data_IF_311806448862
#
_entry.id   IF_311806448862
#
_cell.length_a   1.000
_cell.length_b   1.000
_cell.length_c   1.000
_cell.angle_alpha   90.00
_cell.angle_beta   90.00
_cell.angle_gamma   90.00
#
_symmetry.space_group_name_H-M   'P 1'
#
loop_
_entity.id
_entity.type
_entity.pdbx_description
1 polymer ?
#
# COMPACT_ATOMS: atom_id res chain seq x y z
N UNK A 1 -0.71 -19.49 16.96
CA UNK A 1 -1.41 -20.84 16.33
C UNK A 1 -2.63 -21.36 15.91
N UNK A 2 -3.11 -20.96 16.68
CA UNK A 2 -4.52 -21.17 16.76
C UNK A 2 -5.23 -20.71 15.34
N UNK A 3 -4.78 -19.96 14.98
CA UNK A 3 -5.18 -19.37 13.63
C UNK A 3 -4.46 -19.35 12.18
N UNK A 4 -3.97 -20.62 11.93
CA UNK A 4 -3.13 -21.00 11.14
C UNK A 4 -3.53 -22.86 11.30
N UNK A 5 -3.78 -23.17 10.46
CA UNK A 5 -4.50 -24.85 10.08
C UNK A 5 -3.24 -25.40 10.07
N UNK A 6 -3.15 -27.35 9.74
CA UNK A 6 -2.13 -27.76 9.72
C UNK A 6 -0.82 -27.28 10.60
N UNK A 7 0.41 -27.71 9.76
CA UNK A 7 1.49 -26.74 10.14
C UNK A 7 1.84 -25.90 8.89
N UNK A 8 0.84 -25.11 8.62
CA UNK A 8 0.76 -23.61 7.58
C UNK A 8 1.95 -22.64 8.45
N UNK A 9 1.53 -22.49 9.57
CA UNK A 9 2.27 -21.65 10.18
C UNK A 9 3.50 -21.88 9.54
N UNK A 10 4.65 -22.72 9.89
CA UNK A 10 6.03 -23.21 9.41
C UNK A 10 6.45 -23.09 8.29
N UNK A 11 5.30 -22.58 7.18
CA UNK A 11 5.76 -21.58 5.90
C UNK A 11 6.34 -20.76 5.63
N UNK A 12 5.32 -19.36 6.84
CA UNK A 12 5.92 -18.37 6.95
C UNK A 12 5.37 -17.12 6.63
N UNK A 13 5.31 -16.11 6.03
CA UNK A 13 4.38 -14.65 5.94
C UNK A 13 5.09 -13.78 7.18
N UNK A 14 3.59 -12.74 7.05
CA UNK A 14 3.90 -11.65 7.67
C UNK A 14 5.18 -11.03 8.25
N UNK A 15 5.88 -10.82 7.34
CA UNK A 15 7.28 -10.16 7.22
C UNK A 15 6.84 -8.30 7.53
N UNK A 16 7.90 -8.10 8.41
CA UNK A 16 7.68 -6.82 8.26
C UNK A 16 8.80 -6.00 7.65
N UNK A 17 8.36 -5.76 6.24
CA UNK A 17 9.66 -5.44 5.16
C UNK A 17 9.26 -3.62 5.07
N UNK A 18 7.88 -3.05 5.37
CA UNK A 18 7.87 -1.95 5.63
C UNK A 18 8.10 -1.46 6.73
N UNK A 19 8.74 0.21 6.75
CA UNK A 19 8.51 0.45 8.29
C UNK A 19 7.70 0.76 9.21
N UNK A 20 7.89 0.94 10.21
CA UNK A 20 6.96 1.33 11.10
C UNK A 20 6.91 2.87 11.60
N UNK A 21 6.06 2.97 12.25
CA UNK A 21 6.17 4.39 13.23
C UNK A 21 6.01 4.41 14.99
N UNK A 22 7.03 5.23 15.16
CA UNK A 22 6.94 5.63 16.93
C UNK A 22 6.03 6.78 17.09
N UNK A 23 5.10 6.48 18.04
CA UNK A 23 4.62 7.78 18.90
C UNK A 23 5.27 7.28 20.31
N UNK A 24 5.48 8.74 20.57
CA UNK A 24 6.51 9.17 21.70
C UNK A 24 5.64 9.80 22.65
N UNK A 25 4.36 10.00 22.19
CA UNK A 25 3.36 10.18 23.85
C UNK A 25 2.70 8.72 24.43
N UNK A 26 2.95 7.96 23.96
CA UNK A 26 2.02 6.31 24.24
C UNK A 26 3.68 5.35 23.94
N UNK A 27 4.47 5.64 23.71
CA UNK A 27 5.47 4.78 23.93
C UNK A 27 5.49 3.49 23.14
N UNK A 28 4.81 3.79 21.90
CA UNK A 28 4.42 2.66 21.07
C UNK A 28 4.64 2.44 19.61
N UNK A 29 5.29 1.59 19.42
CA UNK A 29 5.78 1.35 17.93
C UNK A 29 4.81 0.60 17.04
N UNK A 30 4.05 1.57 15.91
CA UNK A 30 2.93 0.84 15.31
C UNK A 30 3.91 0.04 14.17
N UNK A 31 3.05 -0.90 13.77
CA UNK A 31 4.00 -1.60 12.64
C UNK A 31 2.88 -2.30 11.79
N UNK A 32 2.74 -2.58 10.52
CA UNK A 32 2.22 -3.54 9.57
C UNK A 32 3.05 -4.61 9.05
N UNK A 33 1.77 -5.75 9.06
CA UNK A 33 2.64 -6.86 8.80
C UNK A 33 2.07 -7.46 7.07
N UNK A 34 3.38 -8.15 6.71
CA UNK A 34 2.89 -8.77 5.35
C UNK A 34 2.23 -9.71 5.12
N UNK A 35 1.66 -10.56 4.07
CA UNK A 35 0.59 -11.24 3.43
C UNK A 35 1.41 -12.82 4.20
N UNK A 36 0.13 -13.63 4.48
CA UNK A 36 0.92 -14.77 4.42
C UNK A 36 1.04 -15.71 3.47
N UNK A 37 2.31 -16.73 3.45
CA UNK A 37 2.50 -17.82 2.35
C UNK A 37 2.02 -18.99 2.56
N UNK A 38 1.43 -19.58 1.48
CA UNK A 38 1.77 -18.63 -0.57
C UNK A 38 0.86 -17.67 -0.29
N UNK A 39 0.89 -16.91 -1.41
CA UNK A 39 0.48 -15.28 -1.45
C UNK A 39 -1.18 -15.93 -1.43
N UNK A 40 -1.61 -16.89 -2.67
CA UNK A 40 -2.61 -17.30 -3.10
C UNK A 40 -2.85 -18.10 -2.77
N UNK A 41 -4.04 -18.81 -2.18
CA UNK A 41 -4.38 -20.06 -1.20
C UNK A 41 -6.07 -20.42 -2.18
N UNK A 42 -5.62 -21.73 -2.85
CA UNK A 42 -6.59 -22.22 -3.68
C UNK A 42 -7.82 -22.91 -2.96
N UNK A 43 -8.15 -22.72 -1.81
CA UNK A 43 -9.33 -23.12 -0.78
C UNK A 43 -10.81 -22.69 -1.37
N UNK A 44 -10.53 -20.72 -1.68
CA UNK A 44 -11.94 -20.53 -1.80
C UNK A 44 -12.44 -20.26 -0.52
N UNK A 45 -14.11 -20.18 -0.88
CA UNK A 45 -14.97 -20.33 0.48
C UNK A 45 -14.57 -21.42 1.66
N UNK A 46 -13.57 -22.53 1.07
CA UNK A 46 -13.43 -23.18 2.35
C UNK A 46 -11.98 -22.94 3.22
N UNK A 47 -11.50 -21.69 3.18
CA UNK A 47 -10.34 -21.24 3.17
C UNK A 47 -10.08 -21.59 5.12
N UNK A 48 -11.71 -21.63 5.43
CA UNK A 48 -11.39 -21.87 7.29
C UNK A 48 -10.87 -23.37 7.55
N UNK A 49 -10.94 -24.17 6.60
CA UNK A 49 -10.71 -25.42 7.08
C UNK A 49 -9.85 -26.05 6.04
N UNK A 50 -9.63 -25.53 4.63
CA UNK A 50 -8.91 -26.66 3.68
C UNK A 50 -7.81 -25.15 2.97
N UNK A 51 -7.14 -25.75 1.97
CA UNK A 51 -6.03 -24.83 1.30
C UNK A 51 -4.73 -25.33 2.15
N UNK A 52 -3.90 -24.37 1.29
CA UNK A 52 -2.65 -24.60 2.11
C UNK A 52 -2.24 -24.01 3.37
N UNK A 53 -3.07 -23.16 3.54
CA UNK A 53 -2.80 -22.22 5.18
C UNK A 53 -4.43 -21.72 5.62
N UNK A 54 -4.99 -22.83 5.87
CA UNK A 54 -6.29 -22.85 6.39
C UNK A 54 -6.55 -21.61 8.15
N UNK A 55 -7.45 -21.66 7.53
CA UNK A 55 -7.23 -20.21 8.95
C UNK A 55 -7.17 -18.79 8.33
N UNK A 56 -7.27 -17.69 9.53
CA UNK A 56 -7.23 -16.63 9.38
C UNK A 56 -6.09 -16.01 9.10
N UNK A 57 -4.92 -16.98 9.15
CA UNK A 57 -3.19 -16.93 9.59
C UNK A 57 -2.36 -15.09 10.27
N UNK A 58 -3.41 -15.69 11.63
CA UNK A 58 -2.84 -14.37 12.37
C UNK A 58 -1.24 -14.27 12.89
N UNK A 59 -0.38 -13.03 12.78
CA UNK A 59 -0.63 -11.93 12.79
C UNK A 59 -0.10 -11.63 11.16
N UNK A 60 -0.58 -12.14 10.10
CA UNK A 60 0.09 -11.90 8.83
C UNK A 60 -1.00 -10.47 8.44
N UNK A 61 -1.08 -9.58 7.66
CA UNK A 61 -1.47 -8.74 6.78
C UNK A 61 -2.63 -7.62 8.22
N UNK A 62 -1.61 -7.36 9.39
CA UNK A 62 -2.44 -6.92 10.24
C UNK A 62 -1.48 -5.66 10.39
N UNK A 63 -2.10 -4.67 11.49
CA UNK A 63 -1.36 -3.58 12.18
C UNK A 63 -1.00 -4.40 13.36
N UNK A 64 -0.25 -3.69 14.02
CA UNK A 64 0.34 -4.50 15.18
C UNK A 64 0.74 -2.73 16.27
N UNK A 65 0.61 -2.92 17.93
CA UNK A 65 1.09 -1.71 18.77
C UNK A 65 1.91 -2.69 19.28
N UNK A 66 3.45 -2.25 19.22
CA UNK A 66 4.28 -3.10 20.32
C UNK A 66 4.35 -1.70 21.47
N UNK A 67 4.78 -2.14 22.65
CA UNK A 67 5.48 -1.13 23.64
C UNK A 67 6.86 -1.20 23.61
N UNK A 68 7.21 0.42 23.36
CA UNK A 68 8.89 0.54 22.60
C UNK A 68 10.02 -0.35 23.54
N UNK A 69 9.44 -0.09 24.71
CA UNK A 69 10.88 -0.61 25.66
C UNK A 69 11.04 -2.25 25.98
N UNK A 70 9.68 -3.25 25.78
CA UNK A 70 9.82 -4.59 25.67
C UNK A 70 9.50 -5.29 24.60
N UNK A 71 9.30 -4.41 23.80
CA UNK A 71 8.69 -5.48 22.45
C UNK A 71 7.24 -6.18 22.53
N UNK A 72 6.54 -5.53 24.26
CA UNK A 72 5.55 -6.38 23.83
C UNK A 72 4.50 -6.15 23.20
N UNK A 73 3.70 -7.26 22.87
CA UNK A 73 2.12 -6.64 22.13
C UNK A 73 0.95 -6.13 22.92
N UNK A 74 0.89 -4.66 22.52
CA UNK A 74 -0.24 -3.83 23.58
C UNK A 74 -1.30 -3.96 22.64
N UNK A 75 -1.76 -3.93 21.67
CA UNK A 75 -3.23 -4.56 20.53
C UNK A 75 -2.74 -4.60 19.30
N UNK A 76 -3.31 -4.98 18.34
CA UNK A 76 -3.74 -5.78 16.89
C UNK A 76 -5.04 -5.04 16.07
N UNK A 77 -4.92 -5.68 15.29
CA UNK A 77 -5.97 -5.57 14.12
C UNK A 77 -5.45 -6.30 12.74
N UNK A 78 -6.15 -7.75 12.83
CA UNK A 78 -6.35 -8.24 11.29
C UNK A 78 -6.86 -7.55 10.11
N UNK A 79 -6.29 -6.76 9.13
CA UNK A 79 -6.82 -6.03 8.55
C UNK A 79 -7.36 -6.80 6.82
N UNK A 80 -6.60 -8.00 6.62
CA UNK A 80 -7.07 -8.88 5.91
C UNK A 80 -6.63 -10.26 6.23
N UNK A 81 -8.25 -10.50 6.72
CA UNK A 81 -8.05 -12.29 7.44
C UNK A 81 -7.87 -13.37 6.55
N UNK A 82 -7.23 -14.03 6.49
CA UNK A 82 -6.61 -14.93 5.25
C UNK A 82 -6.57 -14.47 3.95
N UNK A 83 -5.76 -13.76 3.69
CA UNK A 83 -5.46 -12.65 2.73
C UNK A 83 -5.05 -13.57 1.56
N UNK A 84 -5.76 -13.84 0.59
CA UNK A 84 -5.58 -14.35 -0.32
C UNK A 84 -5.55 -13.56 -1.95
N UNK A 85 -4.78 -12.46 -1.63
CA UNK A 85 -4.91 -11.40 -2.50
C UNK A 85 -3.60 -10.58 -2.78
N UNK A 86 -2.20 -11.06 -1.85
CA UNK A 86 -1.76 -10.34 -1.61
C UNK A 86 -1.63 -8.67 -0.71
N UNK A 87 -2.66 -8.33 -0.06
CA UNK A 87 -3.15 -7.12 0.14
C UNK A 87 -2.43 -7.08 1.38
N UNK A 88 -1.00 -6.99 1.40
CA UNK A 88 -0.50 -6.45 2.59
C UNK A 88 -0.87 -5.03 3.81
N UNK A 89 -0.71 -5.63 4.97
CA UNK A 89 -0.73 -3.91 6.05
C UNK A 89 0.57 -3.42 5.74
N UNK A 90 2.12 -4.40 5.69
CA UNK A 90 3.03 -3.45 5.63
C UNK A 90 3.13 -2.60 4.14
N UNK A 91 2.51 -1.38 4.98
CA UNK A 91 2.50 -0.51 4.29
C UNK A 91 3.33 1.24 5.05
N UNK A 92 3.79 2.09 4.20
CA UNK A 92 4.56 2.56 4.69
C UNK A 92 4.46 3.96 6.14
N UNK A 93 3.05 3.84 6.37
CA UNK A 93 2.84 5.13 7.00
C UNK A 93 1.73 4.66 8.15
N UNK A 94 1.74 5.30 9.41
CA UNK A 94 1.01 5.26 10.27
C UNK A 94 0.76 6.74 10.95
N UNK A 95 -0.82 7.23 10.48
CA UNK A 95 -1.10 8.65 10.63
C UNK A 95 -0.96 8.83 12.45
N UNK A 96 -0.91 9.74 13.27
CA UNK A 96 -1.32 9.82 14.70
C UNK A 96 -2.05 11.31 14.38
N UNK A 97 -2.97 11.34 14.70
CA UNK A 97 -4.04 12.36 14.72
C UNK A 97 -4.67 12.96 16.05
N UNK A 98 -4.97 13.82 15.75
CA UNK A 98 -5.57 14.14 17.67
C UNK A 98 -6.59 15.31 16.85
N UNK A 99 -7.95 14.65 17.01
CA UNK A 99 -9.04 15.65 16.14
C UNK A 99 -10.37 15.36 17.03
N UNK A 100 -11.43 16.51 17.47
CA UNK A 100 -12.00 16.36 18.42
C UNK A 100 -12.22 15.34 19.50
N UNK A 101 -11.13 15.91 20.46
CA UNK A 101 -10.87 14.84 21.57
C UNK A 101 -10.42 13.65 21.50
N UNK A 102 -10.48 12.66 20.34
CA UNK A 102 -10.41 11.69 19.90
C UNK A 102 -8.54 11.41 19.69
N UNK A 103 -7.79 10.94 20.05
CA UNK A 103 -6.61 10.39 19.57
C UNK A 103 -6.73 9.08 18.81
N UNK A 104 -6.17 9.59 17.87
CA UNK A 104 -6.39 8.25 16.54
C UNK A 104 -5.03 7.96 15.90
N UNK A 105 -5.05 6.70 15.13
CA UNK A 105 -4.01 6.27 14.17
C UNK A 105 -5.05 6.17 13.04
N UNK A 106 -4.34 6.49 11.75
CA UNK A 106 -4.66 6.44 10.76
C UNK A 106 -3.63 5.33 9.95
N UNK A 107 -4.20 4.19 8.70
CA UNK A 107 -3.71 2.92 8.64
C UNK A 107 -4.13 3.04 7.32
N UNK A 108 -3.63 2.98 6.14
CA UNK A 108 -3.64 2.17 4.82
C UNK A 108 -3.47 1.08 4.37
N UNK A 109 -4.39 0.27 3.95
CA UNK A 109 -3.85 -1.09 3.60
C UNK A 109 -3.51 -1.58 1.64
N UNK A 110 -2.59 -2.03 1.58
CA UNK A 110 -2.67 -2.29 -0.14
C UNK A 110 -4.01 -2.57 -0.64
N UNK A 111 -4.83 -3.36 -0.26
CA UNK A 111 -5.95 -3.47 -0.83
C UNK A 111 -7.26 -2.29 -1.20
N UNK A 112 -6.53 -1.29 -0.84
CA UNK A 112 -7.26 0.07 -1.14
C UNK A 112 -8.23 0.43 0.48
N UNK A 113 -8.11 -0.07 1.21
CA UNK A 113 -9.21 0.54 2.52
C UNK A 113 -8.03 1.04 3.40
N UNK A 114 -8.82 2.14 3.40
CA UNK A 114 -7.38 3.00 4.88
C UNK A 114 -8.90 2.78 6.26
N UNK A 115 -7.90 2.22 7.25
CA UNK A 115 -8.92 2.40 8.57
C UNK A 115 -8.30 3.28 9.71
N UNK A 116 -9.25 3.95 10.56
CA UNK A 116 -8.88 4.66 11.47
C UNK A 116 -9.12 3.59 12.96
N UNK A 117 -7.88 3.93 13.36
CA UNK A 117 -8.26 3.13 14.97
C UNK A 117 -7.90 4.04 16.03
N UNK A 118 -8.70 4.20 16.99
CA UNK A 118 -7.98 4.25 18.65
C UNK A 118 -6.63 4.41 18.89
N UNK A 119 -6.39 5.28 18.90
CA UNK A 119 -4.36 5.21 18.81
C UNK A 119 -3.81 4.17 20.36
N UNK A 120 -4.57 4.45 21.39
CA UNK A 120 -4.76 3.10 22.57
C UNK A 120 -4.61 1.82 22.15
N UNK A 121 -5.50 1.72 21.58
CA UNK A 121 -6.05 0.24 21.47
C UNK A 121 -6.60 -0.06 19.63
N UNK A 122 -5.92 -0.89 19.26
CA UNK A 122 -6.28 -1.10 17.33
C UNK A 122 -7.43 -1.84 17.65
N UNK A 123 -7.75 -3.45 18.53
CA UNK A 123 -8.86 -3.48 18.01
C UNK A 123 -10.12 -2.88 17.91
N UNK A 124 -9.91 -1.49 18.12
CA UNK A 124 -11.02 -0.73 18.16
C UNK A 124 -10.96 0.17 16.93
N UNK A 125 -11.85 -0.57 15.92
CA UNK A 125 -11.82 0.54 14.33
C UNK A 125 -13.48 1.77 14.88
N UNK A 126 -12.69 2.78 14.93
CA UNK A 126 -13.63 3.88 14.82
C UNK A 126 -14.11 4.20 13.28
N UNK A 127 -13.41 3.89 12.25
CA UNK A 127 -14.41 4.48 11.07
C UNK A 127 -13.01 3.85 9.88
N UNK A 128 -13.80 3.27 8.54
CA UNK A 128 -12.90 2.83 7.77
C UNK A 128 -13.41 3.88 6.40
N UNK A 129 -12.86 3.84 5.27
CA UNK A 129 -12.95 3.85 3.99
C UNK A 129 -11.99 3.55 2.80
N UNK A 130 -12.73 3.56 1.47
CA UNK A 130 -12.27 3.28 0.44
C UNK A 130 -11.36 4.33 -0.43
N UNK A 131 -10.29 4.19 -0.93
CA UNK A 131 -9.17 5.13 -1.88
C UNK A 131 -9.27 4.62 -2.96
N UNK A 132 -9.30 3.04 -3.32
CA UNK A 132 -9.45 2.53 -4.69
C UNK A 132 -10.50 2.72 -5.10
N UNK A 133 -10.51 3.28 -6.41
CA UNK A 133 -12.06 3.18 -7.25
C UNK A 133 -12.34 1.84 -8.06
N UNK A 134 -11.55 1.14 -8.36
CA UNK A 134 -11.59 -0.18 -9.07
C UNK A 134 -11.30 -1.20 -7.95
N UNK A 135 -12.29 -1.90 -7.45
CA UNK A 135 -12.08 -3.30 -6.76
C UNK A 135 -13.44 -3.81 -6.85
N UNK A 136 -12.84 -5.99 -6.66
CA UNK A 136 -14.40 -6.51 -6.69
C UNK A 136 -13.95 -7.42 -5.84
N UNK A 137 -12.80 -7.50 -5.33
CA UNK A 137 -12.62 -8.15 -4.31
C UNK A 137 -13.12 -8.75 -2.99
N UNK A 138 -13.83 -7.53 -2.81
CA UNK A 138 -14.89 -7.24 -1.72
C UNK A 138 -16.12 -6.66 -2.26
N UNK A 139 -17.24 -6.60 -1.51
CA UNK A 139 -18.91 -5.39 -1.97
C UNK A 139 -18.52 -4.66 -0.80
N UNK A 140 -17.25 -4.27 0.53
CA UNK A 140 -17.34 -3.41 0.79
C UNK A 140 -16.52 -3.74 2.40
N UNK A 141 -16.61 -2.29 3.36
CA UNK A 141 -15.80 -2.70 4.78
C UNK A 141 -16.86 -2.23 5.23
N UNK A 142 -17.11 -2.58 6.37
CA UNK A 142 -17.94 -2.38 7.41
C UNK A 142 -17.21 -1.30 8.25
N UNK A 143 -17.90 -0.27 8.98
CA UNK A 143 -17.32 1.12 10.09
C UNK A 143 -16.50 0.12 10.85
N UNK A 144 -16.51 -1.41 10.96
CA UNK A 144 -15.69 -2.12 12.50
C UNK A 144 -14.29 -2.76 11.62
N UNK A 145 -14.28 -2.17 10.28
CA UNK A 145 -13.33 -3.04 9.62
C UNK A 145 -13.58 -4.10 8.94
N UNK A 146 -14.74 -4.82 9.42
CA UNK A 146 -14.96 -6.46 8.33
C UNK A 146 -14.73 -6.16 7.09
N UNK A 147 -14.38 -7.56 6.06
CA UNK A 147 -14.46 -7.31 4.84
C UNK A 147 -16.12 -7.81 4.86
N UNK A 148 -16.86 -7.20 3.90
CA UNK A 148 -18.43 -7.71 3.41
C UNK A 148 -17.92 -8.16 2.02
N UNK A 149 -18.61 -9.65 1.86
CA UNK A 149 -18.91 -9.94 0.19
C UNK A 149 -17.56 -10.43 -0.43
N UNK A 150 -16.33 -11.04 0.19
CA UNK A 150 -15.26 -11.61 -0.07
C UNK A 150 -15.53 -11.87 -1.53
N UNK A 151 -14.24 -11.84 -2.65
CA UNK A 151 -14.53 -12.89 -3.52
C UNK A 151 -13.49 -13.67 -3.32
N UNK A 152 -13.88 -15.03 -2.84
CA UNK A 152 -12.68 -15.99 -2.99
C UNK A 152 -12.12 -16.26 -4.75
N UNK A 153 -10.45 -16.74 -4.62
CA UNK A 153 -10.34 -17.37 -5.50
C UNK A 153 -9.73 -18.48 -5.33
N UNK A 154 -10.48 -19.50 -5.82
CA UNK A 154 -10.07 -21.48 -5.68
C UNK A 154 -9.52 -21.58 -6.95
N UNK A 155 -9.15 -22.79 -7.23
CA UNK A 155 -8.03 -23.36 -8.09
C UNK A 155 -8.62 -22.94 -9.73
N UNK A 156 -7.94 -22.19 -10.24
CA UNK A 156 -7.98 -22.30 -11.63
C UNK A 156 -7.94 -20.76 -11.81
N UNK A 157 -8.59 -19.98 -13.18
CA UNK A 157 -8.61 -19.10 -13.71
C UNK A 157 -9.48 -18.21 -13.53
N UNK A 158 -8.87 -16.73 -13.18
CA UNK A 158 -10.16 -15.84 -12.42
C UNK A 158 -9.36 -14.46 -13.49
N UNK A 159 -10.58 -13.99 -14.20
CA UNK A 159 -10.48 -12.70 -14.73
C UNK A 159 -10.72 -11.30 -14.30
N UNK A 160 -10.49 -10.67 -14.62
CA UNK A 160 -9.73 -9.20 -14.40
C UNK A 160 -10.29 -8.88 -12.58
N UNK A 161 -9.42 -9.52 -11.98
CA UNK A 161 -9.84 -9.43 -10.32
C UNK A 161 -9.00 -8.31 -10.06
N UNK A 162 -9.70 -7.31 -9.48
CA UNK A 162 -9.72 -5.89 -9.02
C UNK A 162 -9.52 -5.62 -7.31
N UNK A 163 -8.42 -5.16 -7.08
CA UNK A 163 -7.31 -4.27 -7.57
C UNK A 163 -6.48 -5.32 -8.05
N UNK A 164 -5.28 -5.13 -8.66
CA UNK A 164 -4.12 -6.03 -9.26
C UNK A 164 -3.44 -6.34 -7.59
N UNK A 165 -2.37 -7.54 -7.93
CA UNK A 165 -1.64 -7.58 -7.17
C UNK A 165 -0.47 -6.39 -5.95
N UNK A 166 -0.20 -5.68 -7.13
CA UNK A 166 0.18 -4.50 -6.39
C UNK A 166 -0.94 -2.82 -5.56
N UNK A 167 -1.88 -4.15 -5.48
CA UNK A 167 -2.89 -3.33 -4.40
C UNK A 167 -3.54 -1.97 -5.59
N UNK A 168 -4.45 -1.31 -4.65
CA UNK A 168 -5.30 -0.23 -5.09
C UNK A 168 -4.31 1.35 -4.23
N UNK A 169 -3.84 0.48 -3.39
CA UNK A 169 -2.78 1.77 -2.97
C UNK A 169 -1.25 1.33 -2.57
N UNK A 170 -0.55 1.88 -3.32
CA UNK A 170 0.75 1.49 -3.62
C UNK A 170 1.64 1.12 -1.85
N UNK A 171 2.27 0.53 -1.70
CA UNK A 171 2.64 0.52 -0.35
C UNK A 171 3.91 1.50 0.01
N UNK A 172 4.43 2.24 -0.69
CA UNK A 172 5.19 3.85 -0.54
C UNK A 172 4.71 4.72 -0.20
N UNK A 173 5.27 5.44 1.13
CA UNK A 173 4.35 6.39 2.12
C UNK A 173 3.59 7.31 1.18
N UNK A 174 2.67 8.09 1.54
CA UNK A 174 2.36 8.85 1.42
C UNK A 174 2.05 9.67 2.54
N UNK A 175 1.68 11.13 2.56
CA UNK A 175 2.05 12.04 3.55
C UNK A 175 0.88 12.67 4.14
N UNK A 176 1.53 12.89 5.16
CA UNK A 176 -0.09 13.96 6.14
C UNK A 176 0.46 15.43 6.09
N UNK A 177 -0.31 16.10 5.80
CA UNK A 177 0.31 18.01 6.56
C UNK A 177 -0.94 18.04 7.75
N UNK A 178 -0.21 19.00 8.68
CA UNK A 178 -1.31 19.58 9.65
C UNK A 178 -1.91 20.52 9.41
N UNK A 179 -1.00 20.83 8.39
CA UNK A 179 -1.17 22.46 8.39
C UNK A 179 -2.38 22.63 7.67
N UNK A 180 -2.79 21.75 6.30
CA UNK A 180 -3.87 21.33 5.76
C UNK A 180 -4.62 20.79 6.15
N UNK A 181 -4.85 19.72 7.46
CA UNK A 181 -5.38 18.44 7.80
C UNK A 181 -5.65 17.25 6.99
N UNK A 182 -4.97 17.65 5.54
CA UNK A 182 -4.88 16.06 4.84
C UNK A 182 -4.04 15.26 5.07
N UNK A 183 -4.50 14.59 4.01
CA UNK A 183 -3.13 13.64 3.71
C UNK A 183 -3.31 13.12 2.22
N UNK A 184 -2.65 13.28 1.92
CA UNK A 184 -1.71 12.65 0.81
C UNK A 184 -1.84 11.23 0.00
N UNK A 185 -2.11 10.36 -1.21
CA UNK A 185 -2.01 9.36 -1.33
C UNK A 185 -2.34 9.07 -2.85
N UNK A 186 -1.39 8.05 -3.21
CA UNK A 186 -1.29 7.50 -4.64
C UNK A 186 -2.75 6.34 -4.82
N UNK A 187 -3.18 6.33 -5.17
CA UNK A 187 -3.91 5.07 -5.80
C UNK A 187 -4.37 4.96 -7.31
N UNK A 188 -3.94 3.15 -7.26
CA UNK A 188 -3.36 2.80 -8.72
C UNK A 188 -5.03 1.87 -9.22
N UNK A 189 -5.40 2.17 -9.97
CA UNK A 189 -6.40 1.40 -10.72
C UNK A 189 -6.04 0.18 -12.19
N UNK A 190 -5.70 -0.79 -11.45
CA UNK A 190 -5.83 -1.44 -12.54
C UNK A 190 -5.98 -2.67 -11.66
N UNK A 191 -6.46 -3.85 -12.62
CA UNK A 191 -6.32 -5.48 -12.62
C UNK A 191 -5.56 -6.25 -12.90
N UNK A 192 -5.78 -7.69 -12.75
CA UNK A 192 -5.18 -8.51 -13.17
C UNK A 192 -5.92 -9.75 -13.31
N UNK A 193 -5.32 -10.89 -14.58
CA UNK A 193 -5.89 -11.84 -14.79
C UNK A 193 -4.69 -13.08 -13.96
N UNK A 194 -5.56 -14.46 -12.96
CA UNK A 194 -4.87 -14.76 -12.16
C UNK A 194 -5.16 -16.40 -12.58
N UNK A 195 -4.49 -17.17 -12.50
CA UNK A 195 -4.53 -18.62 -12.45
C UNK A 195 -3.71 -19.06 -11.08
N UNK A 196 -5.01 -19.84 -10.34
CA UNK A 196 -4.28 -19.98 -8.93
C UNK A 196 -4.16 -21.49 -8.94
N UNK A 197 -3.29 -21.94 -9.11
CA UNK A 197 -2.67 -23.25 -8.72
C UNK A 197 -2.61 -24.05 -7.60
N UNK A 198 -2.53 -25.46 -7.13
CA UNK A 198 -2.17 -26.00 -6.16
C UNK A 198 -0.93 -26.42 -5.81
N UNK A 199 0.03 -25.89 -5.43
CA UNK A 199 1.58 -25.52 -5.39
C UNK A 199 2.31 -26.78 -4.62
N UNK A 200 3.33 -27.28 -4.68
CA UNK A 200 3.79 -28.15 -3.61
C UNK A 200 4.52 -27.46 -2.60
N UNK A 201 4.69 -27.53 -1.55
CA UNK A 201 5.33 -26.58 -0.39
C UNK A 201 6.66 -26.59 -0.35
N UNK A 202 7.31 -25.69 -0.85
CA UNK A 202 9.06 -25.99 -0.74
C UNK A 202 10.00 -26.51 0.34
N UNK A 203 10.68 -27.39 -0.28
CA UNK A 203 11.72 -28.34 0.83
C UNK A 203 12.57 -26.94 1.69
N UNK A 204 13.12 -26.39 0.86
CA UNK A 204 13.32 -25.19 1.20
C UNK A 204 13.09 -23.66 1.23
N UNK A 205 13.15 -22.79 2.04
CA UNK A 205 12.50 -21.52 1.73
C UNK A 205 13.85 -21.05 1.45
N UNK A 206 14.88 -21.15 1.40
CA UNK A 206 16.19 -20.09 0.94
C UNK A 206 16.28 -19.42 -0.39
N UNK A 207 15.69 -17.89 -0.50
CA UNK A 207 15.26 -17.96 -1.20
C UNK A 207 14.42 -18.00 -2.66
N UNK A 208 13.58 -18.64 -2.10
CA UNK A 208 12.15 -19.00 -2.85
C UNK A 208 10.98 -18.14 -2.34
N UNK A 209 10.29 -18.05 -4.20
CA UNK A 209 8.87 -17.57 -3.36
C UNK A 209 7.96 -18.57 -3.19
N UNK A 210 6.95 -18.08 -3.00
CA UNK A 210 5.88 -19.70 -2.91
C UNK A 210 4.24 -18.70 -2.96
N UNK A 211 3.86 -18.37 -4.34
CA UNK A 211 3.39 -17.52 -4.69
C UNK A 211 1.85 -18.56 -4.66
N UNK A 212 2.26 -19.53 -5.29
CA UNK A 212 0.97 -20.65 -6.08
C UNK A 212 -0.29 -19.76 -6.89
N UNK A 213 0.47 -19.00 -8.00
CA UNK A 213 -0.50 -18.58 -8.79
C UNK A 213 0.34 -18.13 -9.97
N UNK A 214 0.01 -17.79 -11.00
CA UNK A 214 0.53 -16.76 -12.01
C UNK A 214 -0.13 -16.09 -12.52
N UNK A 215 0.12 -14.75 -12.81
CA UNK A 215 -0.74 -13.55 -13.23
C UNK A 215 -0.37 -12.63 -14.36
N UNK A 216 -1.20 -12.02 -15.11
CA UNK A 216 -1.22 -11.17 -15.94
C UNK A 216 -1.55 -9.72 -15.56
N UNK A 217 -1.22 -8.56 -15.31
CA UNK A 217 -2.03 -7.07 -15.44
C UNK A 217 -2.55 -6.84 -16.23
N UNK A 218 -3.77 -6.20 -15.96
CA UNK A 218 -4.86 -5.94 -16.88
C UNK A 218 -5.57 -4.76 -16.87
N UNK A 219 -6.02 -4.45 -17.74
CA UNK A 219 -6.56 -2.91 -17.54
C UNK A 219 -8.29 -3.53 -17.21
N UNK A 220 -8.17 -2.35 -15.92
CA UNK A 220 -10.06 -2.26 -15.68
C UNK A 220 -11.34 -2.65 -16.50
N UNK A 221 -12.06 -3.33 -16.24
CA UNK A 221 -13.39 -3.45 -17.34
C UNK A 221 -13.99 -2.23 -18.23
N UNK A 222 -14.18 -2.34 -19.28
CA UNK A 222 -14.27 -1.05 -20.14
C UNK A 222 -13.41 0.66 -19.48
N UNK A 223 -12.27 0.31 -19.21
CA UNK A 223 -11.54 1.44 -18.76
C UNK A 223 -9.74 1.42 -19.14
N UNK A 224 -9.25 2.26 -19.42
CA UNK A 224 -8.00 2.26 -18.98
C UNK A 224 -7.76 1.64 -17.58
N UNK A 225 -5.99 1.17 -17.64
CA UNK A 225 -5.71 1.66 -16.15
C UNK A 225 -5.08 3.21 -16.21
N UNK A 226 -4.80 3.71 -14.79
CA UNK A 226 -4.80 4.64 -14.18
C UNK A 226 -3.91 5.14 -12.73
N UNK A 227 -3.37 5.95 -12.76
CA UNK A 227 -3.21 6.15 -11.04
C UNK A 227 -4.19 7.66 -10.64
N UNK A 228 -3.80 7.90 -9.53
CA UNK A 228 -4.51 9.42 -8.93
C UNK A 228 -3.29 9.60 -7.78
N UNK A 229 -3.60 10.94 -7.75
CA UNK A 229 -3.24 11.14 -6.66
C UNK A 229 -4.25 12.28 -5.63
N UNK A 230 -4.55 12.12 -4.36
CA UNK A 230 -5.64 12.79 -3.73
C UNK A 230 -4.97 13.23 -2.99
N UNK A 231 -5.75 14.80 -2.52
CA UNK A 231 -5.37 15.16 -0.97
C UNK A 231 -7.21 15.09 -0.11
N UNK A 232 -7.06 14.09 0.72
CA UNK A 232 -8.36 13.61 1.73
C UNK A 232 -8.32 14.01 2.67
N UNK A 233 -9.22 14.26 3.99
CA UNK A 233 -9.14 14.14 5.12
C UNK A 233 -8.99 12.94 5.53
N UNK A 234 -8.01 12.68 6.46
CA UNK A 234 -7.33 11.30 6.88
C UNK A 234 -8.90 10.22 7.49
N UNK A 235 -9.84 10.90 8.24
CA UNK A 235 -10.63 10.20 8.92
C UNK A 235 -11.87 9.71 8.22
N UNK A 236 -12.42 10.78 7.18
CA UNK A 236 -13.74 10.19 6.58
C UNK A 236 -13.36 9.88 5.00
N UNK A 237 -12.01 10.36 4.67
CA UNK A 237 -11.96 9.62 3.27
C UNK A 237 -12.63 10.76 2.26
N UNK A 238 -13.39 11.75 2.75
CA UNK A 238 -13.85 13.22 1.68
C UNK A 238 -12.54 13.68 1.00
N UNK A 239 -12.67 13.60 -0.08
CA UNK A 239 -11.81 14.39 -1.42
C UNK A 239 -11.90 15.67 -1.14
N UNK A 240 -10.90 16.88 -0.79
CA UNK A 240 -10.77 18.20 -1.26
C UNK A 240 -10.60 18.14 -2.66
N UNK A 241 -9.34 17.44 -3.29
CA UNK A 241 -8.91 17.53 -4.60
C UNK A 241 -8.37 15.79 -4.79
N UNK A 242 -8.55 15.70 -6.02
CA UNK A 242 -7.65 14.49 -7.18
C UNK A 242 -7.39 14.84 -8.08
N UNK A 243 -5.97 14.38 -8.27
CA UNK A 243 -5.56 14.77 -9.79
C UNK A 243 -5.19 13.49 -10.65
N UNK A 244 -5.84 12.92 -11.53
CA UNK A 244 -5.73 11.75 -12.19
C UNK A 244 -3.86 12.13 -13.11
N UNK A 245 -3.71 10.74 -13.24
CA UNK A 245 -1.96 10.46 -13.85
C UNK A 245 -2.42 9.51 -14.75
N UNK A 246 -2.08 9.51 -15.50
CA UNK A 246 -2.08 8.37 -16.90
C UNK A 246 -1.20 7.12 -17.01
N UNK A 247 -0.46 7.10 -15.92
CA UNK A 247 0.82 5.85 -15.29
C UNK A 247 0.63 6.50 -13.83
N UNK A 248 0.30 5.09 -12.71
CA UNK A 248 -0.10 5.20 -11.74
C UNK A 248 1.24 5.73 -10.84
N UNK A 249 1.86 7.01 -10.20
CA UNK A 249 3.20 7.11 -9.29
C UNK A 249 3.15 5.45 -8.72
N UNK A 250 4.54 5.84 -8.50
CA UNK A 250 5.18 4.63 -7.37
C UNK A 250 5.93 4.63 -6.19
N UNK A 251 6.32 6.21 -6.43
CA UNK A 251 7.21 6.65 -5.30
C UNK A 251 6.71 6.71 -4.12
N UNK A 252 7.14 7.67 -3.01
CA UNK A 252 6.84 8.51 -1.94
C UNK A 252 6.31 9.66 -2.31
N UNK A 253 4.81 10.13 -1.12
CA UNK A 253 4.76 11.61 -1.73
C UNK A 253 5.57 12.28 -0.36
N UNK A 254 5.55 13.44 -0.52
CA UNK A 254 6.43 14.88 0.68
C UNK A 254 5.46 15.92 0.14
N UNK A 255 4.69 16.35 1.71
CA UNK A 255 4.29 17.21 2.08
C UNK A 255 5.18 18.47 2.90
N UNK A 256 5.36 19.85 2.37
CA UNK A 256 6.10 20.36 2.87
C UNK A 256 5.32 21.30 4.14
N UNK A 257 5.83 22.41 4.42
CA UNK A 257 5.21 23.60 5.12
C UNK A 257 4.82 24.12 4.36
N UNK A 258 5.69 24.64 3.24
CA UNK A 258 5.20 25.88 2.44
C UNK A 258 3.96 25.52 1.10
N UNK A 259 3.43 24.64 1.89
CA UNK A 259 2.20 23.82 1.05
C UNK A 259 2.29 23.19 -0.26
N UNK A 260 3.33 22.51 -0.35
CA UNK A 260 3.76 22.12 -1.72
C UNK A 260 3.41 20.06 -1.27
N UNK A 261 3.02 19.67 -2.40
CA UNK A 261 3.35 18.20 -2.31
C UNK A 261 4.00 17.82 -3.22
N UNK A 262 4.75 17.18 -3.19
CA UNK A 262 5.88 16.75 -4.02
C UNK A 262 5.24 14.83 -4.52
N UNK A 263 5.13 15.02 -6.43
CA UNK A 263 4.80 13.66 -7.19
C UNK A 263 5.93 12.77 -7.85
N UNK A 264 6.66 12.25 -7.41
CA UNK A 264 7.56 11.61 -8.37
C UNK A 264 6.58 10.36 -9.17
N UNK A 265 6.60 10.55 -10.52
CA UNK A 265 5.64 9.75 -11.59
C UNK A 265 6.86 8.82 -11.90
N UNK A 266 6.26 8.00 -12.46
CA UNK A 266 6.49 6.62 -13.02
C UNK A 266 7.35 6.91 -14.83
N UNK A 267 6.57 7.70 -14.94
CA UNK A 267 7.61 8.35 -16.73
C UNK A 267 8.46 8.94 -16.47
N UNK A 268 8.93 9.46 -15.09
CA UNK A 268 9.92 10.26 -14.57
C UNK A 268 9.98 11.87 -14.48
N UNK A 269 8.79 12.31 -14.69
CA UNK A 269 8.42 12.97 -14.53
C UNK A 269 8.09 13.49 -12.49
N UNK A 270 8.69 14.62 -12.30
CA UNK A 270 8.87 14.97 -11.13
C UNK A 270 7.92 16.63 -10.82
N UNK A 271 6.57 16.19 -10.15
CA UNK A 271 5.51 17.66 -10.06
C UNK A 271 5.54 17.98 -8.72
N UNK A 272 5.24 19.36 -8.33
CA UNK A 272 4.71 19.80 -7.64
C UNK A 272 3.68 20.14 -7.53
N UNK A 273 2.53 20.16 -6.75
CA UNK A 273 1.62 20.42 -6.52
C UNK A 273 0.73 20.96 -5.32
N UNK A 274 0.07 22.07 -5.59
CA UNK A 274 -0.31 22.93 -4.26
C UNK A 274 -1.17 22.10 -3.35
N UNK A 275 -0.92 21.96 -2.55
CA UNK A 275 -1.68 21.30 -1.20
C UNK A 275 -2.68 21.26 -0.83
N UNK A 276 -3.62 22.34 -1.15
CA UNK A 276 -4.69 22.97 -0.52
C UNK A 276 -5.93 22.43 -2.45
N UNK A 277 -5.00 22.58 -3.25
CA UNK A 277 -6.19 22.39 -4.47
C UNK A 277 -5.52 21.12 -5.53
N UNK A 278 -4.19 21.01 -5.15
CA UNK A 278 -4.03 19.94 -5.84
C UNK A 278 -3.50 20.46 -7.57
N UNK A 279 -3.59 21.52 -7.61
CA UNK A 279 -3.53 22.72 -9.11
C UNK A 279 -1.62 22.19 -8.90
N UNK A 280 -1.31 21.99 -10.67
CA UNK A 280 0.43 21.39 -10.06
C UNK A 280 1.10 22.53 -11.43
N UNK A 281 2.20 22.90 -9.91
CA UNK A 281 2.63 24.47 -9.72
C UNK A 281 3.58 24.49 -10.89
N UNK A 282 4.53 22.96 -10.34
CA UNK A 282 6.14 23.07 -11.05
C UNK A 282 5.68 21.28 -11.86
N UNK A 283 7.08 21.24 -12.35
CA UNK A 283 6.89 19.97 -13.25
C UNK A 283 8.50 20.05 -13.56
N UNK A 284 9.20 19.02 -13.46
CA UNK A 284 10.38 18.33 -14.23
C UNK A 284 10.85 17.21 -14.86
N UNK A 285 11.27 17.17 -15.97
CA UNK A 285 11.67 15.59 -15.80
C UNK A 285 12.75 14.77 -16.11
N UNK A 286 13.34 14.06 -14.93
CA UNK A 286 14.29 13.47 -14.20
C UNK A 286 15.21 12.06 -15.57
N UNK A 287 14.08 12.19 -16.41
CA UNK A 287 14.71 11.23 -17.65
C UNK A 287 14.42 9.97 -17.11
N UNK A 288 14.41 9.03 -15.94
CA UNK A 288 14.01 7.95 -15.43
C UNK A 288 12.52 7.76 -14.67
N UNK A 289 12.24 6.56 -14.63
CA UNK A 289 11.06 6.71 -13.48
C UNK A 289 11.58 6.99 -12.51
N UNK A 290 10.04 6.82 -11.50
CA UNK A 290 10.54 6.88 -9.78
C UNK A 290 9.79 5.70 -9.03
N UNK A 291 11.13 4.68 -8.14
CA UNK A 291 10.69 3.93 -7.04
C UNK A 291 10.37 4.59 -6.05
N UNK A 292 11.70 5.27 -5.36
CA UNK A 292 12.52 5.41 -4.35
C UNK A 292 11.70 6.60 -3.87
N UNK A 293 11.65 7.09 -2.65
CA UNK A 293 11.34 8.01 -1.98
C UNK A 293 11.65 9.51 -1.99
N UNK A 294 11.34 10.12 -1.66
CA UNK A 294 11.49 11.52 -1.79
C UNK A 294 11.83 12.56 -0.06
N UNK A 295 12.70 13.58 -0.22
CA UNK A 295 12.74 13.67 1.18
C UNK A 295 13.05 15.25 0.89
N UNK A 296 12.81 15.89 2.30
CA UNK A 296 13.27 17.42 2.46
C UNK A 296 14.48 17.45 3.54
N UNK A 297 15.50 18.62 3.59
CA UNK A 297 16.32 18.38 4.10
C UNK A 297 16.80 20.10 4.38
N UNK A 298 17.31 20.36 5.01
CA UNK A 298 17.82 21.64 5.29
C UNK A 298 19.54 21.94 5.55
N UNK A 299 20.39 22.37 5.04
CA UNK A 299 21.55 23.05 5.26
C UNK A 299 22.00 24.30 4.90
N UNK A 300 22.65 24.88 6.34
CA UNK A 300 23.00 26.36 6.12
C UNK A 300 21.51 27.24 6.13
N UNK A 301 20.39 26.82 6.42
CA UNK A 301 19.18 27.45 6.54
C UNK A 301 18.60 27.34 4.73
N UNK A 302 19.49 26.83 4.10
CA UNK A 302 18.40 26.55 2.71
C UNK A 302 17.88 25.43 2.41
N UNK A 303 16.48 25.19 2.18
CA UNK A 303 16.27 23.93 2.23
C UNK A 303 16.71 23.54 0.48
N UNK A 304 16.53 21.99 0.36
CA UNK A 304 16.72 21.30 -0.25
C UNK A 304 15.61 20.24 -0.49
N UNK A 305 15.21 19.59 -1.65
CA UNK A 305 14.02 18.82 -1.81
C UNK A 305 15.16 17.21 -2.44
N UNK A 306 15.38 16.36 -1.79
CA UNK A 306 16.29 15.51 -3.14
C UNK A 306 15.27 14.22 -3.39
N UNK A 307 15.48 13.59 -4.83
CA UNK A 307 14.73 12.52 -5.06
C UNK A 307 15.14 11.72 -6.16
N UNK A 308 15.35 10.39 -5.40
CA UNK A 308 15.63 8.78 -6.13
C UNK A 308 14.89 9.31 -7.52
N UNK A 309 15.62 8.61 -8.67
CA UNK A 309 15.27 7.92 -10.01
C UNK A 309 15.86 6.79 -9.96
N UNK A 310 15.33 5.72 -10.85
CA UNK A 310 15.85 4.48 -11.03
C UNK A 310 14.24 3.34 -11.48
N UNK A 311 14.28 3.16 -12.37
CA UNK A 311 13.28 1.94 -12.86
C UNK A 311 13.98 0.53 -12.92
N UNK A 312 12.93 -0.08 -12.13
CA UNK A 312 13.58 -1.79 -12.12
C UNK A 312 13.15 -2.11 -10.79
N UNK A 313 12.21 -3.00 -10.57
CA UNK A 313 11.43 -3.59 -9.37
C UNK A 313 10.23 -4.70 -10.60
N UNK A 314 9.89 -5.31 -9.35
CA UNK A 314 9.10 -6.50 -9.52
C UNK A 314 7.92 -5.55 -10.60
N UNK A 315 7.06 -4.50 -9.78
CA UNK A 315 5.95 -4.01 -10.38
C UNK A 315 6.46 -3.36 -11.39
N UNK A 316 7.31 -2.35 -11.70
CA UNK A 316 7.64 -2.06 -13.04
C UNK A 316 7.36 -2.50 -14.12
N UNK A 317 7.92 -4.47 -14.36
CA UNK A 317 7.45 -5.10 -15.07
C UNK A 317 6.35 -4.96 -15.52
N UNK A 318 5.51 -4.50 -14.91
CA UNK A 318 3.43 -4.26 -15.08
C UNK A 318 3.60 -3.38 -16.34
N UNK A 319 4.29 -2.50 -15.95
CA UNK A 319 3.82 -1.32 -16.66
C UNK A 319 4.60 -1.26 -18.28
N UNK A 320 5.09 -1.70 -19.29
CA UNK A 320 5.32 -2.00 -20.64
C UNK A 320 4.43 -2.69 -20.87
N UNK A 321 3.35 -3.75 -20.41
CA UNK A 321 2.54 -4.59 -20.81
C UNK A 321 0.85 -3.32 -20.89
N UNK A 322 0.84 -2.76 -19.72
CA UNK A 322 -0.03 -2.24 -19.78
C UNK A 322 -0.13 -0.67 -20.71
N UNK A 323 0.69 -0.28 -20.25
CA UNK A 323 1.12 1.36 -20.97
C UNK A 323 1.71 1.38 -22.38
N UNK A 324 2.74 0.59 -22.60
CA UNK A 324 3.81 0.78 -23.71
C UNK A 324 4.98 1.80 -23.49
N UNK A 325 4.92 2.57 -24.54
CA UNK A 325 5.95 3.60 -24.00
C UNK A 325 5.84 4.38 -22.86
N UNK A 326 6.51 5.21 -22.22
CA UNK A 326 7.74 5.38 -22.33
C UNK A 326 8.31 4.08 -21.57
N UNK A 327 7.70 3.18 -21.09
CA UNK A 327 8.35 1.79 -20.16
C UNK A 327 8.37 0.26 -20.86
N UNK A 328 8.46 0.19 -21.88
CA UNK A 328 9.33 -0.66 -23.11
C UNK A 328 10.40 -0.28 -23.54
N UNK A 329 11.31 1.64 -23.46
CA UNK A 329 12.26 1.66 -23.95
C UNK A 329 13.00 2.07 -22.37
N UNK A 330 12.04 2.02 -21.37
CA UNK A 330 12.82 2.73 -20.21
C UNK A 330 13.85 1.43 -19.50
N UNK A 331 15.24 1.87 -19.40
CA UNK A 331 16.24 1.14 -18.54
C UNK A 331 15.68 0.60 -17.17
N UNK A 332 16.11 -0.96 -17.15
CA UNK A 332 15.74 -1.66 -16.14
C UNK A 332 16.66 -1.54 -14.38
N UNK A 333 17.64 -0.80 -15.38
CA UNK A 333 19.15 -0.91 -14.35
C UNK A 333 19.17 0.85 -14.42
N UNK A 334 20.01 1.22 -13.37
CA UNK A 334 20.91 2.46 -13.37
C UNK A 334 20.25 3.21 -12.37
N UNK A 335 20.55 4.38 -11.67
CA UNK A 335 19.39 5.52 -10.74
C UNK A 335 20.30 6.57 -10.75
N UNK A 336 19.52 7.67 -10.41
CA UNK A 336 20.26 8.96 -10.02
C UNK A 336 19.86 9.75 -8.54
N UNK A 337 20.51 10.52 -7.44
CA UNK A 337 20.03 11.01 -6.80
C UNK A 337 20.11 12.74 -7.39
N UNK A 338 18.77 13.22 -7.61
CA UNK A 338 18.73 14.38 -7.93
C UNK A 338 17.92 15.31 -6.94
N UNK A 339 19.02 16.41 -6.82
CA UNK A 339 18.42 17.51 -5.55
C UNK A 339 18.15 19.02 -5.80
N UNK A 340 17.06 19.68 -5.45
CA UNK A 340 16.55 20.55 -5.72
C UNK A 340 16.73 21.79 -4.84
N UNK A 341 16.86 22.84 -4.95
CA UNK A 341 16.76 23.73 -4.47
C UNK A 341 16.09 25.32 -4.49
N UNK A 342 15.63 25.75 -3.77
CA UNK A 342 15.39 27.37 -3.97
C UNK A 342 16.29 28.38 -4.65
N UNK A 343 16.04 29.14 -5.21
CA UNK A 343 16.49 30.17 -5.69
C UNK A 343 17.82 30.66 -4.92
#
# INVERSE_FOLDING_TARGET
RASWGNDSWKIGGGGGWMTGNYDAETDTVFWGTANPAPDYDWAGENWKTEGARPGANLYSSSVIALDANTGKLKSYFQEMPHDAWDFDSAVGEFMMIDRGGKKLVVHPNKGGIVFVYDRADLSKVENTWILGKTYNYIKGVSKTGELQGRRELPLGMHKNVCPAIDGAISWNAGSYSPKTGLFYKVGQEWCYDIEVVKADRPKDFSGQTYFAASWTATHPEGQKAFGHVSGRDPITGVAKWEVHYKYPPLASLLSTAGNLVFVPGADGMFDALDANSGAKLWSHNNGLGHHGGVISYAVNGKQYIAVVTGWGSHVSGNYAPLFGEPFTSMPSEGGNLIVFALP
#
